data_IF_270511914246
#
_entry.id   IF_270511914246
#
_cell.length_a   1.000
_cell.length_b   1.000
_cell.length_c   1.000
_cell.angle_alpha   90.00
_cell.angle_beta   90.00
_cell.angle_gamma   90.00
#
_symmetry.space_group_name_H-M   'P 1'
#
loop_
_entity.id
_entity.type
_entity.pdbx_description
1 polymer ?
#
# COMPACT_ATOMS: atom_id res chain seq x y z
N UNK A 1 17.26 16.36 0.47
CA UNK A 1 16.35 16.99 -0.12
C UNK A 1 15.99 17.04 -1.58
N UNK A 2 14.92 16.96 -2.25
CA UNK A 2 14.90 17.04 -3.77
C UNK A 2 13.64 18.10 -3.47
N UNK A 3 13.83 19.09 -3.94
CA UNK A 3 12.58 20.34 -4.42
C UNK A 3 12.42 20.29 -5.97
N UNK A 4 11.06 20.26 -6.13
CA UNK A 4 9.97 20.29 -7.02
C UNK A 4 9.52 21.71 -7.00
N UNK A 5 10.24 22.66 -8.13
CA UNK A 5 9.94 23.89 -8.41
C UNK A 5 9.00 23.79 -9.97
N UNK A 6 7.81 24.77 -9.72
CA UNK A 6 7.09 25.35 -10.71
C UNK A 6 7.90 25.76 -11.91
N UNK A 7 7.67 24.89 -13.35
CA UNK A 7 9.05 25.47 -14.59
C UNK A 7 8.93 26.48 -14.64
N UNK A 8 10.16 26.96 -14.91
CA UNK A 8 10.84 28.47 -15.30
C UNK A 8 11.48 28.45 -17.14
N UNK A 9 10.90 28.75 -17.65
CA UNK A 9 11.76 29.12 -19.00
C UNK A 9 12.59 29.52 -19.46
N UNK A 10 13.07 30.93 -18.95
CA UNK A 10 14.30 31.37 -18.27
C UNK A 10 15.07 31.22 -17.37
N UNK A 11 16.57 30.51 -18.05
CA UNK A 11 18.12 30.56 -16.76
C UNK A 11 17.61 31.55 -15.63
N UNK A 12 17.78 32.57 -16.29
CA UNK A 12 17.29 33.89 -15.01
C UNK A 12 16.97 33.74 -13.99
N UNK A 13 15.66 33.42 -14.22
CA UNK A 13 14.99 32.97 -13.45
C UNK A 13 15.21 31.35 -12.27
N UNK A 14 15.85 30.43 -12.80
CA UNK A 14 16.16 29.31 -12.39
C UNK A 14 17.47 30.11 -11.12
N UNK A 15 18.49 31.10 -11.74
CA UNK A 15 19.20 31.40 -10.80
C UNK A 15 18.85 32.27 -9.91
N UNK A 16 17.89 33.27 -10.14
CA UNK A 16 17.41 33.79 -8.87
C UNK A 16 16.79 33.18 -7.87
N UNK A 17 15.91 31.85 -8.28
CA UNK A 17 15.38 31.00 -7.11
C UNK A 17 16.68 30.40 -6.72
N UNK A 18 17.86 29.64 -7.22
CA UNK A 18 19.23 29.59 -6.70
C UNK A 18 19.58 30.68 -6.13
N UNK A 19 19.34 31.44 -6.23
CA UNK A 19 20.41 33.22 -5.12
C UNK A 19 19.51 32.73 -4.04
N UNK A 20 18.05 33.19 -4.01
CA UNK A 20 17.28 33.25 -3.12
C UNK A 20 17.39 32.18 -2.26
N UNK A 21 17.64 30.67 -2.22
CA UNK A 21 17.39 29.32 -1.70
C UNK A 21 18.60 29.76 -0.73
N UNK A 22 20.05 29.81 -1.57
CA UNK A 22 21.23 30.00 -0.86
C UNK A 22 21.33 30.91 0.14
N UNK A 23 20.40 32.20 0.08
CA UNK A 23 20.28 33.38 0.96
C UNK A 23 19.66 32.79 2.59
N UNK A 24 18.62 31.88 2.45
CA UNK A 24 17.54 31.66 2.80
C UNK A 24 18.31 31.27 3.87
N UNK A 25 18.93 29.50 3.10
CA UNK A 25 19.49 28.64 3.95
C UNK A 25 20.54 28.99 4.71
N UNK A 26 21.16 30.62 4.44
CA UNK A 26 22.68 30.77 5.03
C UNK A 26 22.39 31.11 6.57
N UNK A 27 21.89 31.55 7.56
CA UNK A 27 21.57 31.68 8.47
C UNK A 27 21.21 29.96 9.78
N UNK A 28 21.26 28.71 8.57
CA UNK A 28 20.84 27.38 9.00
C UNK A 28 21.90 27.03 9.80
N UNK A 29 21.81 26.63 11.57
CA UNK A 29 22.80 25.78 11.96
C UNK A 29 23.71 24.46 11.36
N UNK A 30 22.46 24.40 10.65
CA UNK A 30 22.91 22.79 10.02
C UNK A 30 23.94 23.16 8.69
N UNK A 31 25.04 22.41 8.15
CA UNK A 31 25.87 22.20 7.04
C UNK A 31 24.77 22.14 5.98
N UNK A 32 24.63 23.00 5.23
CA UNK A 32 23.15 22.93 3.79
C UNK A 32 24.60 23.30 2.58
N UNK A 33 23.89 22.29 1.57
CA UNK A 33 24.09 22.17 0.11
C UNK A 33 22.94 22.36 -0.50
N UNK A 34 23.40 24.02 -2.07
CA UNK A 34 21.87 23.74 -2.12
C UNK A 34 23.15 23.86 -3.55
N UNK A 35 22.48 22.73 -4.55
CA UNK A 35 22.36 22.71 -6.07
C UNK A 35 22.08 23.32 -7.17
N UNK A 36 21.95 23.92 -8.15
CA UNK A 36 21.57 24.21 -9.45
C UNK A 36 20.02 23.41 -9.64
N UNK A 37 18.84 24.14 -10.09
CA UNK A 37 17.72 23.25 -10.87
C UNK A 37 19.02 22.75 -11.80
N UNK A 38 18.56 21.06 -11.87
CA UNK A 38 18.77 20.23 -12.26
C UNK A 38 17.78 20.51 -14.39
N UNK A 39 18.15 19.54 -15.26
CA UNK A 39 17.79 19.86 -16.65
C UNK A 39 16.28 18.85 -16.50
N UNK A 40 16.11 18.57 -15.60
CA UNK A 40 14.55 17.75 -14.71
C UNK A 40 13.95 18.70 -14.73
N UNK A 41 13.97 19.92 -13.91
CA UNK A 41 13.90 20.56 -13.37
C UNK A 41 13.31 20.59 -11.91
N UNK A 42 14.27 19.86 -10.82
CA UNK A 42 14.65 19.34 -9.69
C UNK A 42 15.81 20.09 -9.09
N UNK A 43 15.51 20.53 -7.72
CA UNK A 43 16.46 21.65 -7.60
C UNK A 43 17.53 19.91 -6.09
N UNK A 44 18.44 19.94 -6.07
CA UNK A 44 18.62 19.14 -4.91
C UNK A 44 19.61 19.83 -4.15
N UNK A 45 19.83 19.55 -2.40
CA UNK A 45 20.19 19.97 -1.05
C UNK A 45 20.30 18.91 -0.52
N UNK A 46 21.38 18.83 -0.06
CA UNK A 46 21.78 18.12 1.29
C UNK A 46 21.66 19.45 2.63
N UNK A 47 21.28 18.98 3.59
CA UNK A 47 21.18 19.13 5.35
C UNK A 47 21.59 18.21 5.71
N UNK A 48 23.05 18.64 6.92
CA UNK A 48 23.15 18.06 7.74
C UNK A 48 22.30 17.30 8.89
N UNK A 49 22.30 16.41 9.37
CA UNK A 49 21.05 15.74 10.41
C UNK A 49 21.87 16.04 11.82
N UNK A 50 21.86 16.64 12.42
CA UNK A 50 22.10 16.90 13.73
C UNK A 50 22.00 16.18 14.63
N UNK A 51 20.40 15.89 14.73
CA UNK A 51 19.56 15.43 15.84
C UNK A 51 17.87 14.21 15.03
N UNK A 52 17.50 13.48 15.59
CA UNK A 52 16.26 13.26 15.02
C UNK A 52 15.29 14.14 14.21
N UNK A 53 14.41 13.62 13.90
CA UNK A 53 13.54 14.27 12.92
C UNK A 53 12.30 14.71 13.66
N UNK A 54 11.90 15.85 13.89
CA UNK A 54 10.47 16.36 14.64
C UNK A 54 9.50 15.17 14.68
N UNK A 55 9.06 14.17 13.32
CA UNK A 55 8.30 13.08 12.53
C UNK A 55 9.01 11.97 13.20
N UNK A 56 10.42 11.43 13.45
CA UNK A 56 10.34 10.53 14.01
C UNK A 56 10.11 10.58 15.59
N UNK A 57 10.74 11.61 16.56
CA UNK A 57 10.28 12.21 17.74
C UNK A 57 8.38 11.70 18.16
N UNK A 58 7.50 12.32 17.66
CA UNK A 58 6.31 12.36 17.63
C UNK A 58 5.30 11.83 16.82
N UNK A 59 5.43 10.61 15.99
CA UNK A 59 5.31 9.93 15.19
C UNK A 59 5.62 8.32 15.53
N UNK A 60 4.66 7.40 15.48
CA UNK A 60 4.97 5.99 14.54
C UNK A 60 4.77 5.49 13.21
N UNK A 61 5.15 5.06 12.83
CA UNK A 61 4.66 4.52 11.70
C UNK A 61 3.82 3.80 11.09
N UNK A 62 2.50 4.68 10.48
CA UNK A 62 1.10 3.98 10.41
C UNK A 62 0.94 2.49 10.35
N UNK A 63 0.34 1.68 11.14
CA UNK A 63 0.17 0.72 11.26
C UNK A 63 -0.14 -0.04 10.03
N UNK A 64 -1.38 0.56 8.90
CA UNK A 64 -2.30 0.42 7.81
C UNK A 64 -1.59 0.21 7.12
N UNK A 65 -0.82 1.47 6.49
CA UNK A 65 -0.16 1.68 5.23
C UNK A 65 0.98 1.36 4.85
N UNK A 66 1.61 1.61 6.35
CA UNK A 66 3.53 1.37 6.09
C UNK A 66 4.14 2.64 5.73
N UNK A 67 3.25 4.01 5.87
CA UNK A 67 3.49 4.97 5.33
C UNK A 67 3.29 5.83 3.85
N UNK A 68 2.66 4.62 3.31
CA UNK A 68 2.17 4.74 1.71
C UNK A 68 1.37 5.36 1.64
N UNK A 69 0.48 5.65 2.45
CA UNK A 69 -0.25 6.63 2.54
C UNK A 69 -1.80 5.87 1.64
N UNK A 70 -1.49 5.04 1.41
CA UNK A 70 -2.73 4.00 0.09
C UNK A 70 -2.84 2.70 0.96
N UNK A 71 -3.79 2.59 0.47
CA UNK A 71 -4.26 1.34 0.70
C UNK A 71 -4.88 0.13 -0.66
N UNK A 72 -5.12 -1.04 -0.40
CA UNK A 72 -5.52 -1.92 -2.00
C UNK A 72 -6.71 -1.64 -1.77
N UNK A 73 -7.19 -1.55 -3.43
CA UNK A 73 -8.80 -1.27 -3.78
C UNK A 73 -9.39 -2.39 -3.46
N UNK A 74 -10.54 -2.24 -3.11
CA UNK A 74 -11.51 -3.57 -3.22
C UNK A 74 -11.74 -4.93 -4.36
N UNK A 75 -11.29 -4.11 -5.04
CA UNK A 75 -10.94 -5.10 -7.06
C UNK A 75 -9.63 -5.64 -6.64
N UNK A 76 -8.50 -5.06 -6.25
CA UNK A 76 -7.43 -5.63 -6.21
C UNK A 76 -7.16 -6.95 -4.84
N UNK A 77 -8.20 -6.37 -3.92
CA UNK A 77 -8.70 -7.23 -2.95
C UNK A 77 -9.07 -9.01 -3.25
N UNK A 78 -10.16 -8.37 -4.14
CA UNK A 78 -10.66 -9.48 -4.29
C UNK A 78 -9.93 -10.52 -5.52
N UNK A 79 -9.46 -9.79 -6.18
CA UNK A 79 -8.30 -10.12 -7.18
C UNK A 79 -6.91 -11.34 -6.54
N UNK A 80 -6.66 -10.77 -5.50
CA UNK A 80 -6.03 -11.77 -4.80
C UNK A 80 -6.47 -12.88 -4.11
N UNK A 81 -7.76 -12.50 -3.17
CA UNK A 81 -8.64 -13.81 -2.66
C UNK A 81 -8.62 -14.78 -3.64
N UNK A 82 -9.51 -14.66 -5.14
CA UNK A 82 -9.44 -15.24 -6.25
C UNK A 82 -8.14 -16.36 -6.28
N UNK A 83 -7.06 -15.37 -6.82
CA UNK A 83 -5.94 -15.99 -7.11
C UNK A 83 -5.52 -16.77 -5.65
N UNK A 84 -5.62 -16.94 -4.66
CA UNK A 84 -4.87 -17.53 -3.53
C UNK A 84 -6.41 -18.65 -3.38
N UNK A 85 -7.61 -18.87 -3.29
CA UNK A 85 -8.58 -19.84 -3.56
C UNK A 85 -8.30 -20.46 -4.41
N UNK A 86 -8.19 -20.36 -6.04
CA UNK A 86 -7.27 -21.10 -7.20
C UNK A 86 -6.14 -21.84 -6.77
N UNK A 87 -5.13 -21.41 -5.53
CA UNK A 87 -4.17 -21.73 -5.50
C UNK A 87 -4.82 -23.40 -4.56
N UNK A 88 -5.46 -22.77 -3.29
CA UNK A 88 -5.59 -24.10 -2.05
C UNK A 88 -6.56 -24.88 -2.62
N UNK A 89 -7.62 -24.47 -3.45
CA UNK A 89 -8.52 -25.52 -4.32
C UNK A 89 -7.73 -26.61 -5.68
N UNK A 90 -6.46 -26.08 -5.63
CA UNK A 90 -5.59 -27.18 -6.78
C UNK A 90 -4.79 -27.83 -6.03
N UNK A 91 -4.78 -28.04 -5.01
CA UNK A 91 -3.69 -28.89 -3.79
C UNK A 91 -4.74 -29.62 -3.14
N UNK A 92 -4.38 -31.08 -4.14
CA UNK A 92 -4.76 -32.22 -3.56
C UNK A 92 -5.05 -32.52 -1.95
N UNK A 93 -4.35 -31.90 -1.26
CA UNK A 93 -4.71 -32.27 0.32
C UNK A 93 -5.79 -31.23 0.69
N UNK A 94 -6.19 -29.87 0.12
CA UNK A 94 -7.62 -29.47 0.60
C UNK A 94 -8.52 -29.88 -0.47
N UNK A 95 -9.15 -31.00 -1.09
CA UNK A 95 -10.01 -31.75 -2.02
C UNK A 95 -11.31 -31.55 -1.41
N UNK A 96 -11.46 -31.64 -0.33
CA UNK A 96 -12.74 -32.19 0.91
C UNK A 96 -12.58 -31.92 1.41
N UNK A 97 -11.52 -30.55 2.26
CA UNK A 97 -11.98 -29.70 3.19
C UNK A 97 -12.38 -28.23 2.86
N UNK A 98 -13.60 -28.11 3.47
CA UNK A 98 -14.58 -26.69 3.51
C UNK A 98 -14.01 -25.59 4.01
N UNK A 99 -13.82 -24.67 2.70
CA UNK A 99 -13.09 -23.55 2.78
C UNK A 99 -13.98 -22.37 3.09
N UNK A 100 -13.39 -21.28 4.39
CA UNK A 100 -14.14 -20.17 4.25
C UNK A 100 -12.97 -19.23 4.57
N UNK A 101 -13.42 -17.87 3.72
CA UNK A 101 -13.07 -16.96 3.73
C UNK A 101 -13.28 -15.82 4.70
N UNK A 102 -11.98 -15.31 5.57
CA UNK A 102 -12.32 -14.23 6.60
C UNK A 102 -11.83 -13.13 6.13
N UNK A 103 -12.26 -11.83 6.02
CA UNK A 103 -11.96 -10.76 5.51
C UNK A 103 -12.93 -9.42 5.71
N UNK A 104 -11.97 -8.51 5.52
CA UNK A 104 -12.62 -6.93 6.29
C UNK A 104 -14.03 -7.07 5.45
N UNK A 105 -15.12 -6.36 6.22
CA UNK A 105 -16.80 -6.52 5.98
C UNK A 105 -16.87 -5.63 4.48
N UNK A 106 -15.77 -4.42 4.35
CA UNK A 106 -16.12 -3.88 2.86
C UNK A 106 -15.21 -4.64 1.25
N UNK A 107 -14.47 -5.92 1.98
CA UNK A 107 -13.96 -6.42 0.65
C UNK A 107 -15.18 -7.41 0.41
N UNK A 108 -15.99 -7.91 1.56
CA UNK A 108 -16.97 -9.21 1.20
C UNK A 108 -18.08 -8.35 0.83
N UNK A 109 -18.47 -7.36 0.63
CA UNK A 109 -19.48 -6.64 0.10
C UNK A 109 -19.22 -6.85 -1.21
N UNK A 110 -18.18 -6.01 -1.76
CA UNK A 110 -17.90 -6.47 -3.26
C UNK A 110 -17.71 -7.59 -3.90
N UNK A 111 -17.31 -8.81 -3.07
CA UNK A 111 -17.12 -9.87 -3.88
C UNK A 111 -18.43 -10.57 -3.47
N UNK A 112 -19.45 -10.20 -2.75
CA UNK A 112 -20.65 -11.03 -3.19
C UNK A 112 -21.41 -10.16 -3.86
N UNK A 113 -21.19 -8.83 -4.06
CA UNK A 113 -22.07 -8.37 -5.52
C UNK A 113 -21.31 -8.25 -6.91
N UNK A 114 -20.48 -7.87 -6.82
CA UNK A 114 -19.78 -7.65 -8.09
C UNK A 114 -19.48 -8.63 -9.05
N UNK A 115 -18.35 -9.43 -8.55
CA UNK A 115 -17.67 -10.92 -8.44
C UNK A 115 -18.43 -12.52 -7.70
N UNK A 116 -19.73 -12.04 -7.19
CA UNK A 116 -20.64 -13.56 -7.15
C UNK A 116 -20.16 -14.60 -8.04
N UNK A 117 -20.55 -14.18 -9.36
CA UNK A 117 -20.02 -14.85 -10.39
C UNK A 117 -19.14 -15.45 -10.66
N UNK A 118 -17.75 -14.93 -10.70
CA UNK A 118 -16.81 -15.45 -9.97
C UNK A 118 -16.27 -16.38 -9.32
N UNK A 119 -17.23 -16.39 -8.34
CA UNK A 119 -17.07 -17.61 -6.89
C UNK A 119 -17.74 -18.67 -7.17
N UNK A 120 -19.34 -18.37 -7.45
CA UNK A 120 -19.80 -19.79 -8.11
C UNK A 120 -19.02 -20.60 -9.27
N UNK A 121 -18.47 -19.83 -10.06
CA UNK A 121 -17.32 -20.45 -11.22
C UNK A 121 -16.42 -21.59 -10.48
N UNK A 122 -15.45 -20.85 -9.57
CA UNK A 122 -14.63 -21.56 -8.51
C UNK A 122 -15.31 -22.58 -8.18
N UNK A 123 -16.33 -22.34 -7.24
CA UNK A 123 -17.44 -23.76 -6.17
C UNK A 123 -17.51 -24.64 -7.70
N UNK A 124 -18.05 -24.40 -8.79
CA UNK A 124 -18.56 -25.76 -9.67
C UNK A 124 -16.94 -26.33 -10.62
N UNK A 125 -16.32 -25.46 -10.41
CA UNK A 125 -14.56 -25.80 -11.10
C UNK A 125 -14.19 -26.68 -10.17
N UNK A 126 -14.33 -26.52 -9.09
CA UNK A 126 -13.56 -27.20 -8.12
C UNK A 126 -14.34 -28.40 -7.17
N UNK A 127 -15.88 -28.29 -7.76
CA UNK A 127 -16.69 -28.91 -6.43
C UNK A 127 -16.26 -29.12 -5.40
N UNK A 128 -16.60 -27.69 -5.22
CA UNK A 128 -16.17 -27.79 -3.51
C UNK A 128 -16.98 -26.46 -2.80
N UNK A 129 -17.26 -26.69 -1.40
CA UNK A 129 -17.79 -25.61 -0.55
C UNK A 129 -17.05 -24.36 -0.03
N UNK A 130 -18.06 -22.96 -0.73
CA UNK A 130 -16.99 -21.79 0.05
C UNK A 130 -17.94 -21.43 1.08
N UNK A 131 -17.45 -20.53 1.87
CA UNK A 131 -18.30 -20.24 3.22
C UNK A 131 -17.12 -18.49 3.41
N UNK A 132 -18.36 -17.21 3.41
CA UNK A 132 -17.26 -16.29 3.59
C UNK A 132 -17.96 -15.82 4.90
N UNK A 133 -17.08 -15.08 5.89
CA UNK A 133 -17.19 -14.12 7.00
C UNK A 133 -16.55 -12.59 7.01
N UNK A 134 -17.31 -11.83 7.39
CA UNK A 134 -16.94 -10.63 7.71
C UNK A 134 -16.67 -10.47 8.79
N UNK A 135 -15.12 -9.86 9.19
CA UNK A 135 -14.31 -9.37 10.60
C UNK A 135 -13.94 -7.81 10.80
N UNK A 136 -14.32 -6.96 11.05
CA UNK A 136 -14.05 -5.44 11.40
C UNK A 136 -13.41 -5.83 11.77
N UNK A 137 -12.40 -6.82 12.66
CA UNK A 137 -11.03 -6.17 13.22
C UNK A 137 -9.64 -6.56 12.52
N UNK A 138 -10.23 -7.41 11.10
CA UNK A 138 -9.27 -8.04 10.33
C UNK A 138 -9.18 -6.89 9.67
N UNK A 139 -7.53 -6.30 9.60
CA UNK A 139 -6.82 -5.05 8.64
C UNK A 139 -7.49 -5.06 7.08
N UNK A 140 -7.83 -4.09 6.25
CA UNK A 140 -8.43 -4.45 4.91
C UNK A 140 -7.73 -5.01 3.67
N UNK A 141 -6.81 -5.13 3.97
CA UNK A 141 -6.30 -5.51 3.06
C UNK A 141 -5.44 -7.19 3.74
N UNK A 142 -6.13 -7.85 5.07
CA UNK A 142 -6.00 -9.23 5.22
C UNK A 142 -7.00 -9.84 5.00
N UNK A 143 -6.86 -10.85 4.74
CA UNK A 143 -7.41 -12.12 4.70
C UNK A 143 -7.25 -13.60 4.93
N UNK A 144 -7.77 -14.15 5.18
CA UNK A 144 -7.47 -15.65 6.14
C UNK A 144 -8.80 -17.07 5.46
N UNK A 145 -7.92 -17.92 4.88
CA UNK A 145 -8.54 -18.83 4.43
C UNK A 145 -8.53 -20.88 5.58
N UNK A 146 -9.56 -20.58 6.03
CA UNK A 146 -9.87 -21.48 7.45
C UNK A 146 -10.60 -22.74 6.83
N UNK A 147 -9.98 -23.73 7.77
CA UNK A 147 -11.17 -25.00 7.65
C UNK A 147 -12.33 -24.59 8.44
N UNK A 148 -13.44 -24.56 8.33
CA UNK A 148 -14.78 -24.18 9.14
C UNK A 148 -14.83 -25.43 10.61
N UNK A 149 -14.29 -26.25 10.24
CA UNK A 149 -14.51 -27.50 11.30
C UNK A 149 -13.58 -27.17 12.19
N UNK A 150 -12.37 -27.18 11.68
CA UNK A 150 -10.97 -27.25 12.16
C UNK A 150 -10.68 -26.00 12.82
N UNK A 151 -10.65 -24.44 11.97
CA UNK A 151 -10.07 -23.42 12.29
C UNK A 151 -9.02 -23.17 12.14
N UNK A 152 -8.24 -24.36 10.74
CA UNK A 152 -6.84 -24.14 10.83
C UNK A 152 -6.68 -23.69 9.24
N UNK A 153 -5.85 -22.31 9.74
CA UNK A 153 -5.05 -21.63 8.14
C UNK A 153 -4.78 -22.75 7.44
N UNK A 154 -5.49 -22.29 5.87
CA UNK A 154 -5.25 -23.24 4.64
C UNK A 154 -3.96 -22.65 4.13
N UNK A 155 -2.85 -22.99 3.76
CA UNK A 155 -1.77 -22.28 3.33
C UNK A 155 -0.93 -22.67 1.92
#
# INVERSE_FOLDING_TARGET
>A
MVLDFIDMRAARDRDEVLKTMKKLVKDDRAKTKVLPISKLGLMEMTRQREHESILDQAYNPCPYCSGTGRIKSPVTMSVEIQRRLNSILRERRYKDVPVRVIMHPEVLTRLRNEDAKLLTDIEQKYNHTLSFRADPMLHYEEFRLVDPETGAELR
#
